data_IF_954891838952
#
_entry.id   IF_954891838952
#
_cell.length_a   1.000
_cell.length_b   1.000
_cell.length_c   1.000
_cell.angle_alpha   90.00
_cell.angle_beta   90.00
_cell.angle_gamma   90.00
#
_symmetry.space_group_name_H-M   'P 1'
#
loop_
_entity.id
_entity.type
_entity.pdbx_description
1 polymer ?
#
# COMPACT_ATOMS: atom_id res chain seq x y z
N UNK A 1 -14.43 2.80 9.93
CA UNK A 1 -13.28 2.44 9.35
C UNK A 1 -13.05 0.90 10.05
N UNK A 2 -11.69 -0.20 9.72
CA UNK A 2 -11.29 -1.14 9.95
C UNK A 2 -9.78 -0.78 10.37
N UNK A 3 -9.44 -1.65 11.25
CA UNK A 3 -7.88 -1.45 11.57
C UNK A 3 -7.07 -2.72 10.92
N UNK A 4 -6.10 -2.86 9.95
CA UNK A 4 -5.35 -4.09 9.05
C UNK A 4 -4.32 -3.97 9.20
N UNK A 5 -3.18 -5.33 9.42
CA UNK A 5 -1.86 -5.15 9.35
C UNK A 5 -1.41 -6.42 7.85
N UNK A 6 -0.21 -5.57 8.03
CA UNK A 6 0.79 -6.16 6.91
C UNK A 6 1.48 -7.11 7.51
N UNK A 7 0.94 -8.42 7.71
CA UNK A 7 0.79 -9.64 8.53
C UNK A 7 2.33 -10.15 8.41
N UNK A 8 3.26 -10.15 7.07
CA UNK A 8 4.40 -10.22 6.95
C UNK A 8 5.40 -9.69 7.93
N UNK A 9 5.25 -8.57 8.33
CA UNK A 9 6.37 -7.94 9.16
C UNK A 9 6.31 -8.51 10.09
N UNK A 10 5.24 -9.78 10.75
CA UNK A 10 5.06 -10.45 12.06
C UNK A 10 5.71 -11.75 11.63
N UNK A 11 5.05 -12.28 10.97
CA UNK A 11 5.90 -13.67 10.74
C UNK A 11 5.92 -14.23 9.18
N UNK A 12 6.59 -15.39 8.78
CA UNK A 12 6.82 -15.71 7.14
C UNK A 12 5.55 -16.91 7.19
N UNK A 13 5.32 -17.74 7.82
CA UNK A 13 4.13 -18.47 8.59
C UNK A 13 2.77 -17.83 8.03
N UNK A 14 1.99 -18.57 7.19
CA UNK A 14 0.37 -17.35 7.31
C UNK A 14 -0.42 -18.42 8.77
N UNK A 15 -0.24 -19.26 8.80
CA UNK A 15 -0.84 -19.86 10.37
C UNK A 15 -0.26 -19.00 11.45
N UNK A 16 0.70 -18.75 11.74
CA UNK A 16 1.09 -17.40 12.87
C UNK A 16 0.67 -16.52 12.45
N UNK A 17 0.44 -15.79 11.31
CA UNK A 17 -0.33 -14.32 10.88
C UNK A 17 -1.83 -14.68 11.55
N UNK A 18 -2.34 -15.69 11.15
CA UNK A 18 -3.67 -15.84 11.66
C UNK A 18 -3.96 -16.04 13.23
N UNK A 19 -3.26 -16.36 13.83
CA UNK A 19 -3.24 -16.85 15.29
C UNK A 19 -2.62 -15.31 15.68
N UNK A 20 -1.98 -14.72 15.50
CA UNK A 20 -1.73 -13.19 15.73
C UNK A 20 -2.53 -12.51 15.48
N UNK A 21 -2.90 -12.52 14.31
CA UNK A 21 -4.33 -11.84 14.24
C UNK A 21 -5.28 -12.01 14.82
N UNK A 22 -5.40 -13.04 15.38
CA UNK A 22 -7.18 -13.33 16.12
C UNK A 22 -6.22 -12.90 17.83
N UNK A 23 -4.94 -13.06 18.22
CA UNK A 23 -4.54 -13.08 19.43
C UNK A 23 -4.65 -11.13 19.61
N UNK A 24 -4.26 -10.39 18.68
CA UNK A 24 -4.49 -8.81 18.58
C UNK A 24 -6.24 -8.40 18.03
N UNK A 25 -7.06 -9.34 17.99
CA UNK A 25 -8.56 -8.67 17.85
C UNK A 25 -8.19 -7.84 16.23
N UNK A 26 -7.79 -8.39 15.08
CA UNK A 26 -7.85 -8.13 13.92
C UNK A 26 -8.06 -8.94 12.82
N UNK A 27 -9.18 -8.16 12.27
CA UNK A 27 -10.01 -8.75 11.00
C UNK A 27 -9.80 -8.56 9.69
N UNK A 28 -8.66 -7.68 9.51
CA UNK A 28 -7.98 -6.91 8.06
C UNK A 28 -6.73 -7.43 7.97
N UNK A 29 -6.41 -7.76 6.61
CA UNK A 29 -4.63 -7.68 6.26
C UNK A 29 -4.32 -7.36 5.23
N UNK A 30 -3.18 -6.96 5.07
CA UNK A 30 -2.26 -6.65 3.81
C UNK A 30 -1.35 -7.87 3.30
N UNK A 31 -1.43 -8.48 2.80
CA UNK A 31 -0.38 -9.94 2.66
C UNK A 31 0.28 -9.87 1.35
N UNK A 32 0.98 -10.36 1.56
CA UNK A 32 2.28 -10.29 -0.03
C UNK A 32 2.10 -11.74 -0.70
N UNK A 33 2.34 -11.84 -2.08
CA UNK A 33 2.44 -13.30 -3.06
C UNK A 33 4.06 -13.99 -2.95
N UNK A 34 4.64 -12.75 -2.59
CA UNK A 34 5.87 -13.20 -1.98
C UNK A 34 5.58 -14.15 -1.44
N UNK A 35 5.02 -14.72 -0.10
CA UNK A 35 4.61 -15.49 0.55
C UNK A 35 4.54 -17.16 -0.09
N UNK A 36 3.65 -17.30 -1.24
CA UNK A 36 3.72 -18.52 -2.46
C UNK A 36 4.78 -18.90 -2.94
N UNK A 37 5.66 -19.60 -2.63
CA UNK A 37 7.18 -20.25 -2.96
C UNK A 37 6.95 -20.73 -4.44
N UNK A 38 5.79 -20.93 -5.50
CA UNK A 38 5.98 -21.47 -6.68
C UNK A 38 5.17 -20.51 -7.26
N UNK A 39 4.71 -19.22 -7.01
CA UNK A 39 4.75 -18.26 -7.60
C UNK A 39 6.21 -17.09 -7.97
N UNK A 40 7.03 -17.39 -6.62
CA UNK A 40 8.27 -16.63 -6.26
C UNK A 40 8.86 -17.23 -7.49
N UNK A 41 9.15 -18.60 -7.74
CA UNK A 41 9.74 -19.43 -8.68
C UNK A 41 9.22 -18.79 -9.93
N UNK A 42 7.77 -18.42 -10.38
CA UNK A 42 7.56 -18.26 -11.55
C UNK A 42 7.06 -16.72 -12.24
N UNK A 43 7.02 -16.29 -11.29
CA UNK A 43 7.18 -14.81 -11.45
C UNK A 43 5.42 -14.46 -11.08
N UNK A 44 4.68 -14.63 -10.76
CA UNK A 44 2.68 -14.51 -10.70
C UNK A 44 2.72 -15.75 -10.23
N UNK A 45 1.23 -15.51 -9.27
CA UNK A 45 0.62 -16.54 -8.31
C UNK A 45 -0.12 -16.91 -9.47
N UNK A 46 -0.72 -18.32 -9.71
CA UNK A 46 -2.15 -18.42 -10.33
C UNK A 46 -3.18 -18.36 -9.30
N UNK A 47 -4.60 -17.95 -10.24
CA UNK A 47 -5.98 -17.80 -8.89
C UNK A 47 -5.92 -18.78 -7.93
N UNK A 48 -5.22 -20.47 -8.06
CA UNK A 48 -5.51 -21.41 -7.37
C UNK A 48 -4.60 -21.42 -6.35
N UNK A 49 -3.13 -21.00 -6.58
CA UNK A 49 -2.42 -20.84 -5.69
C UNK A 49 -3.15 -19.65 -4.14
N UNK A 50 -3.86 -18.75 -4.93
CA UNK A 50 -3.97 -17.15 -4.50
C UNK A 50 -5.25 -17.81 -3.43
N UNK A 51 -6.55 -18.64 -4.04
CA UNK A 51 -7.05 -19.08 -2.91
C UNK A 51 -7.22 -19.79 -2.34
N UNK A 52 -5.88 -20.77 -2.56
CA UNK A 52 -5.53 -21.39 -1.16
C UNK A 52 -5.05 -20.88 -0.10
N UNK A 53 -4.32 -19.54 -0.67
CA UNK A 53 -3.17 -18.96 0.49
C UNK A 53 -4.06 -17.93 1.26
N UNK A 54 -5.13 -17.20 0.65
CA UNK A 54 -6.34 -17.01 1.66
C UNK A 54 -7.46 -17.53 2.13
N UNK A 55 -7.16 -19.10 2.32
CA UNK A 55 -8.23 -19.94 2.62
C UNK A 55 -8.40 -19.93 4.14
N UNK A 56 -6.64 -19.83 4.94
CA UNK A 56 -6.76 -20.35 6.53
C UNK A 56 -7.08 -18.52 6.82
N UNK A 57 -6.79 -17.62 6.04
CA UNK A 57 -7.37 -16.29 6.44
C UNK A 57 -9.10 -16.13 6.69
N UNK A 58 -9.53 -16.46 5.41
CA UNK A 58 -10.97 -16.86 5.25
C UNK A 58 -11.80 -18.01 6.33
N UNK A 59 -10.99 -18.66 6.74
CA UNK A 59 -11.88 -20.00 7.64
C UNK A 59 -11.38 -19.03 9.40
N UNK A 60 -11.19 -18.01 9.27
CA UNK A 60 -10.28 -17.38 10.77
C UNK A 60 -11.71 -16.30 10.49
N UNK A 61 -11.91 -15.82 9.75
CA UNK A 61 -13.00 -14.30 9.19
C UNK A 61 -12.10 -13.42 9.29
N UNK A 62 -10.89 -13.41 8.40
CA UNK A 62 -9.94 -12.37 8.35
C UNK A 62 -10.42 -12.03 6.48
N UNK A 63 -10.43 -10.53 6.27
CA UNK A 63 -10.64 -10.38 5.30
C UNK A 63 -8.85 -9.81 4.78
N UNK A 64 -8.58 -10.46 3.71
CA UNK A 64 -7.42 -9.80 3.13
C UNK A 64 -7.51 -8.54 1.94
N UNK A 65 -7.02 -7.09 2.41
CA UNK A 65 -7.65 -6.28 1.31
C UNK A 65 -6.71 -5.85 0.42
N UNK A 66 -5.54 -6.01 0.52
CA UNK A 66 -4.56 -5.91 -0.55
C UNK A 66 -3.64 -7.15 -0.86
N UNK A 67 -3.36 -7.12 -1.67
CA UNK A 67 -2.04 -7.92 -1.93
C UNK A 67 -1.02 -7.34 -3.37
N UNK A 68 0.37 -7.57 -1.86
CA UNK A 68 1.29 -7.42 -3.05
C UNK A 68 2.04 -7.82 -3.92
N UNK A 69 2.67 -7.53 -5.27
CA UNK A 69 2.63 -8.40 -6.34
C UNK A 69 4.11 -9.42 -5.94
N UNK A 70 4.59 -10.41 -6.70
CA UNK A 70 5.58 -11.14 -6.31
C UNK A 70 7.17 -10.33 -6.36
N UNK A 71 6.99 -9.54 -7.98
CA UNK A 71 7.70 -8.46 -7.91
C UNK A 71 7.14 -7.06 -8.38
N UNK A 72 8.42 -6.60 -7.72
CA UNK A 72 7.76 -4.91 -7.69
C UNK A 72 8.02 -4.31 -9.33
N UNK A 73 7.22 -3.41 -9.16
CA UNK A 73 7.46 -2.72 -10.53
C UNK A 73 8.65 -2.19 -10.95
N UNK A 74 9.23 -2.62 -12.48
CA UNK A 74 10.33 -2.24 -12.95
C UNK A 74 10.24 -1.49 -14.04
N UNK A 75 10.94 -0.91 -14.44
CA UNK A 75 11.43 0.06 -15.85
C UNK A 75 10.60 -0.51 -17.33
N UNK A 76 11.32 -2.26 -17.26
CA UNK A 76 11.30 -2.74 -18.35
C UNK A 76 9.27 -3.22 -18.33
N UNK A 77 8.58 -2.70 -17.83
CA UNK A 77 7.15 -3.24 -17.72
C UNK A 77 6.65 -1.70 -18.55
N UNK A 78 7.41 -0.71 -18.86
CA UNK A 78 6.92 0.86 -19.60
C UNK A 78 7.46 0.85 -20.84
N UNK A 79 8.54 0.11 -21.03
CA UNK A 79 9.32 -0.11 -22.34
C UNK A 79 8.75 -0.84 -23.17
N UNK A 80 8.68 -0.42 -24.43
CA UNK A 80 7.47 -0.50 -26.03
C UNK A 80 8.77 -1.48 -26.56
N UNK A 81 9.54 -2.36 -25.91
CA UNK A 81 10.42 -3.98 -26.59
C UNK A 81 9.29 -5.08 -26.31
N UNK A 82 10.05 -5.77 -27.17
CA UNK A 82 9.14 -7.16 -27.22
C UNK A 82 9.43 -7.71 -25.71
N UNK A 83 10.65 -7.83 -25.21
CA UNK A 83 11.24 -8.31 -23.55
C UNK A 83 10.45 -7.30 -22.69
N UNK A 84 10.19 -5.82 -22.43
CA UNK A 84 9.19 -4.81 -21.97
C UNK A 84 7.36 -5.28 -22.05
N UNK A 85 7.50 -6.23 -23.40
CA UNK A 85 6.05 -6.30 -22.82
C UNK A 85 5.66 -7.67 -22.65
N UNK A 86 7.04 -8.68 -22.51
CA UNK A 86 6.55 -9.73 -22.01
C UNK A 86 6.87 -9.58 -20.21
N UNK A 87 7.59 -8.58 -19.90
CA UNK A 87 7.58 -8.13 -18.67
C UNK A 87 6.52 -7.76 -17.86
N UNK A 88 5.99 -6.74 -18.87
CA UNK A 88 4.51 -6.08 -18.40
C UNK A 88 3.38 -7.68 -18.20
N UNK A 89 3.39 -8.65 -19.19
CA UNK A 89 2.03 -9.91 -19.26
C UNK A 89 2.84 -10.32 -18.44
N UNK A 90 3.70 -10.77 -17.48
CA UNK A 90 4.10 -11.27 -15.86
C UNK A 90 3.09 -10.89 -14.96
N UNK A 91 3.12 -9.02 -15.09
CA UNK A 91 2.30 -8.45 -14.02
C UNK A 91 0.67 -8.42 -14.17
N UNK A 92 0.38 -8.45 -15.59
CA UNK A 92 -0.60 -8.61 -16.36
C UNK A 92 -1.37 -9.58 -15.39
N UNK A 93 -0.82 -11.54 -15.84
CA UNK A 93 -1.60 -12.14 -15.27
C UNK A 93 -1.23 -12.62 -13.96
N UNK A 94 -0.72 -11.41 -12.97
CA UNK A 94 -1.14 -11.25 -11.76
C UNK A 94 -2.35 -10.32 -10.98
N UNK A 95 -2.47 -9.46 -11.86
CA UNK A 95 -3.31 -9.05 -12.06
C UNK A 95 -4.50 -9.88 -12.28
N UNK A 96 -4.74 -10.32 -12.82
CA UNK A 96 -6.02 -11.61 -13.97
C UNK A 96 -6.27 -12.90 -12.44
N UNK A 97 -5.00 -13.20 -11.78
CA UNK A 97 -5.21 -14.07 -10.94
C UNK A 97 -5.32 -13.69 -9.45
N UNK A 98 -5.36 -12.27 -9.40
CA UNK A 98 -5.45 -11.68 -8.03
C UNK A 98 -7.49 -11.52 -7.92
N UNK A 99 -7.70 -11.43 -9.52
CA UNK A 99 -9.00 -10.66 -9.92
C UNK A 99 -10.18 -11.98 -9.67
N UNK A 100 -9.49 -13.10 -10.46
CA UNK A 100 -10.36 -14.37 -9.88
C UNK A 100 -10.17 -14.79 -8.86
N UNK A 101 -9.11 -14.81 -7.90
CA UNK A 101 -9.57 -15.04 -6.82
C UNK A 101 -9.86 -14.05 -5.53
N UNK A 102 -10.71 -12.89 -6.48
CA UNK A 102 -11.74 -12.23 -5.63
C UNK A 102 -10.47 -11.15 -4.42
N UNK A 103 -9.11 -10.80 -4.72
CA UNK A 103 -8.23 -10.10 -4.16
C UNK A 103 -8.62 -8.77 -4.63
N UNK A 104 -9.10 -7.18 -3.59
CA UNK A 104 -9.81 -6.01 -3.81
C UNK A 104 -8.49 -5.38 -4.44
N UNK A 105 -7.32 -5.26 -4.26
CA UNK A 105 -6.24 -4.85 -4.88
C UNK A 105 -4.77 -5.09 -4.83
N UNK A 106 -4.57 -5.14 -5.87
CA UNK A 106 -2.70 -5.36 -5.86
C UNK A 106 -2.34 -4.37 -6.00
N UNK A 107 -1.09 -3.61 -4.61
CA UNK A 107 -0.54 -2.94 -3.92
C UNK A 107 1.04 -2.71 -5.34
N UNK A 108 0.97 -1.93 -5.38
CA UNK A 108 2.68 -1.38 -6.45
C UNK A 108 3.15 -0.03 -5.74
N UNK A 109 4.11 0.12 -6.15
CA UNK A 109 4.96 1.76 -6.39
C UNK A 109 5.05 1.79 -8.04
N UNK A 110 5.00 3.19 -8.06
CA UNK A 110 5.03 3.45 -9.34
C UNK A 110 6.50 2.94 -10.20
N UNK A 111 6.45 2.40 -11.44
CA UNK A 111 7.70 1.53 -12.23
C UNK A 111 8.43 2.87 -12.28
N UNK A 112 8.88 4.02 -12.92
CA UNK A 112 9.79 4.72 -12.69
C UNK A 112 9.52 5.72 -11.64
N UNK A 113 10.77 5.66 -10.64
CA UNK A 113 10.57 6.90 -9.41
C UNK A 113 12.11 7.61 -9.35
N UNK A 114 13.21 7.24 -10.15
CA UNK A 114 14.48 7.84 -10.26
C UNK A 114 14.93 9.12 -11.35
N UNK A 115 14.21 9.52 -11.80
CA UNK A 115 14.47 10.92 -12.38
C UNK A 115 15.33 12.08 -11.81
N UNK A 116 16.58 12.42 -12.50
CA UNK A 116 17.61 13.31 -12.20
C UNK A 116 17.36 14.38 -12.46
N UNK A 117 16.79 14.86 -13.86
CA UNK A 117 16.40 15.98 -14.34
C UNK A 117 15.05 16.18 -14.29
N UNK A 118 14.91 17.20 -14.43
CA UNK A 118 13.16 17.42 -15.13
C UNK A 118 12.21 17.19 -16.25
N UNK A 119 13.26 17.02 -17.29
CA UNK A 119 13.17 16.40 -18.54
C UNK A 119 12.96 15.04 -18.43
N UNK A 120 13.91 14.22 -17.79
CA UNK A 120 13.41 12.77 -17.21
C UNK A 120 11.89 12.82 -16.52
N UNK A 121 12.34 13.70 -15.27
CA UNK A 121 10.66 13.55 -14.88
C UNK A 121 9.59 13.38 -15.39
N UNK A 122 9.69 14.25 -16.19
CA UNK A 122 8.10 14.55 -17.31
C UNK A 122 7.90 13.33 -18.04
N UNK A 123 9.12 12.56 -18.41
CA UNK A 123 9.00 11.29 -19.36
C UNK A 123 8.59 10.34 -18.53
N UNK A 124 9.51 10.12 -17.40
CA UNK A 124 8.82 9.18 -16.85
C UNK A 124 7.56 8.98 -16.02
N UNK A 125 7.04 10.33 -16.13
CA UNK A 125 5.51 10.61 -15.50
C UNK A 125 4.42 10.21 -16.75
N UNK A 126 5.11 10.56 -18.03
CA UNK A 126 4.23 9.91 -19.10
C UNK A 126 4.34 7.91 -19.64
N UNK A 127 5.24 7.57 -19.08
CA UNK A 127 5.25 6.52 -18.77
C UNK A 127 4.56 5.64 -17.67
N UNK A 128 4.36 6.46 -16.97
CA UNK A 128 3.78 5.84 -15.72
C UNK A 128 2.31 5.95 -16.04
N UNK A 129 1.94 7.05 -16.83
CA UNK A 129 0.45 7.15 -16.97
C UNK A 129 0.06 6.14 -18.31
N UNK A 130 1.02 5.91 -19.12
CA UNK A 130 0.75 4.37 -20.22
C UNK A 130 0.15 3.34 -19.84
N UNK A 131 1.66 2.93 -18.63
CA UNK A 131 1.54 2.24 -17.46
C UNK A 131 0.24 1.95 -16.82
N UNK A 132 -0.35 2.96 -16.16
CA UNK A 132 -1.20 2.70 -15.14
C UNK A 132 -2.91 2.66 -16.15
N UNK A 133 -2.41 3.46 -17.05
CA UNK A 133 -3.93 3.32 -18.06
C UNK A 133 -4.04 2.04 -18.12
N UNK A 134 -3.30 1.30 -18.81
CA UNK A 134 -3.26 -0.57 -19.15
C UNK A 134 -3.39 -1.44 -18.53
N UNK A 135 -2.55 -0.96 -16.58
CA UNK A 135 -2.90 -1.85 -15.78
C UNK A 135 -4.22 -1.55 -15.06
N UNK A 136 -4.83 -0.20 -14.86
CA UNK A 136 -6.22 0.02 -14.52
C UNK A 136 -7.24 -0.73 -15.57
N UNK A 137 -6.95 -0.35 -16.85
CA UNK A 137 -8.37 -1.33 -17.12
C UNK A 137 -7.80 -3.07 -16.72
N UNK A 138 -6.43 -3.27 -16.83
CA UNK A 138 -6.41 -5.05 -16.90
C UNK A 138 -7.14 -5.73 -15.75
N UNK A 139 -7.08 -4.18 -14.82
CA UNK A 139 -7.12 -4.71 -13.17
C UNK A 139 -9.02 -4.68 -12.88
N UNK A 140 -9.59 -3.68 -13.81
CA UNK A 140 -11.23 -3.27 -13.86
C UNK A 140 -11.58 -5.10 -14.37
N UNK A 141 -11.47 -5.19 -15.15
CA UNK A 141 -11.64 -6.54 -16.19
C UNK A 141 -11.66 -7.72 -15.33
N UNK A 142 -10.49 -7.61 -14.72
CA UNK A 142 -10.38 -8.99 -13.74
C UNK A 142 -11.07 -9.03 -12.44
N UNK A 143 -11.40 -7.76 -11.90
CA UNK A 143 -12.40 -7.55 -10.86
C UNK A 143 -11.41 -7.15 -10.07
N UNK A 144 -10.27 -6.83 -9.88
CA UNK A 144 -9.47 -5.93 -8.64
C UNK A 144 -9.10 -4.59 -9.16
N UNK A 145 -8.66 -3.99 -8.31
CA UNK A 145 -7.84 -2.24 -8.55
C UNK A 145 -6.30 -2.41 -8.37
N UNK A 146 -5.95 -1.16 -8.60
CA UNK A 146 -4.48 -0.92 -8.61
C UNK A 146 -4.40 0.10 -7.22
N UNK A 147 -4.07 -0.12 -6.31
CA UNK A 147 -3.41 1.20 -5.13
C UNK A 147 -1.82 1.30 -4.98
N UNK A 148 -1.49 2.24 -5.69
CA UNK A 148 -0.66 2.79 -5.76
C UNK A 148 -0.09 3.22 -4.59
N UNK A 149 1.44 2.71 -3.83
CA UNK A 149 2.24 3.68 -2.39
C UNK A 149 2.74 4.72 -3.22
N UNK A 150 3.20 6.03 -2.58
CA UNK A 150 4.26 6.67 -2.67
C UNK A 150 5.59 6.16 -2.38
N UNK A 151 6.77 6.36 -3.46
CA UNK A 151 8.45 5.81 -3.49
C UNK A 151 8.19 5.97 -1.89
N UNK A 152 9.74 5.88 -1.72
CA UNK A 152 10.45 6.16 -0.07
C UNK A 152 12.24 6.30 -1.41
N UNK A 153 12.93 7.18 -0.82
CA UNK A 153 12.13 8.57 -0.31
C UNK A 153 11.95 9.50 -1.11
N UNK A 154 10.42 10.47 -0.78
CA UNK A 154 9.93 11.14 -1.52
C UNK A 154 10.53 12.36 -2.19
N UNK A 155 12.34 12.34 -1.70
CA UNK A 155 13.26 13.32 -1.86
C UNK A 155 13.85 13.19 -3.21
N UNK A 156 13.71 12.58 -4.12
CA UNK A 156 13.39 12.84 -5.72
C UNK A 156 12.84 13.10 -6.63
N UNK A 157 12.07 13.69 -5.50
CA UNK A 157 10.81 14.53 -6.33
C UNK A 157 9.65 14.83 -6.98
N UNK A 158 8.95 13.28 -7.20
CA UNK A 158 8.29 12.99 -8.10
C UNK A 158 6.89 12.13 -7.82
N UNK A 159 6.47 11.98 -6.75
CA UNK A 159 5.19 10.95 -5.90
C UNK A 159 5.13 11.73 -4.72
N UNK A 160 4.49 12.91 -5.16
CA UNK A 160 3.45 13.85 -3.70
C UNK A 160 2.42 14.09 -3.94
N UNK A 161 1.54 14.94 -3.59
CA UNK A 161 0.09 14.89 -4.24
C UNK A 161 0.05 15.55 -5.35
N UNK A 162 1.00 16.19 -5.46
CA UNK A 162 0.49 17.10 -7.13
C UNK A 162 1.52 15.92 -8.02
N UNK A 163 1.78 14.95 -7.66
CA UNK A 163 2.04 14.09 -9.04
C UNK A 163 0.62 12.98 -8.64
N UNK A 164 -0.17 12.70 -7.91
CA UNK A 164 -1.54 11.85 -7.74
C UNK A 164 -2.76 12.94 -8.61
N UNK A 165 -2.62 14.05 -8.47
CA UNK A 165 -3.51 14.97 -8.85
C UNK A 165 -3.22 14.59 -10.58
N UNK A 166 -2.02 14.85 -11.15
CA UNK A 166 -1.85 14.82 -12.25
C UNK A 166 -2.15 13.16 -13.12
N UNK A 167 -1.88 12.36 -12.07
CA UNK A 167 -1.83 11.16 -12.31
C UNK A 167 -3.32 10.57 -12.82
N UNK A 168 -4.39 10.74 -11.74
CA UNK A 168 -5.84 10.66 -11.66
C UNK A 168 -6.32 11.52 -12.64
N UNK A 169 -6.04 12.97 -12.84
CA UNK A 169 -6.61 13.24 -14.28
C UNK A 169 -6.13 12.89 -15.67
N UNK A 170 -5.29 12.27 -15.30
CA UNK A 170 -4.54 11.56 -16.86
C UNK A 170 -4.93 10.06 -16.87
N UNK A 171 -5.58 9.65 -15.91
CA UNK A 171 -6.02 8.10 -15.92
C UNK A 171 -7.15 7.72 -14.70
N UNK A 172 -8.29 8.57 -14.77
CA UNK A 172 -9.38 8.30 -14.08
C UNK A 172 -10.26 7.38 -14.28
N UNK A 173 -9.43 5.83 -14.40
CA UNK A 173 -10.17 4.68 -13.82
C UNK A 173 -10.45 4.95 -12.83
N UNK A 174 -11.33 4.01 -12.52
CA UNK A 174 -12.19 3.99 -10.81
C UNK A 174 -11.51 2.98 -10.24
N UNK A 175 -10.68 1.94 -10.99
CA UNK A 175 -9.67 1.18 -10.22
C UNK A 175 -8.19 1.45 -10.07
N UNK A 176 -7.83 2.75 -10.81
CA UNK A 176 -6.82 3.31 -10.38
C UNK A 176 -6.79 4.43 -9.29
N UNK A 177 -6.31 3.87 -7.78
CA UNK A 177 -6.37 4.16 -6.67
C UNK A 177 -4.93 4.27 -5.95
N UNK A 178 -4.86 4.23 -4.68
CA UNK A 178 -3.64 5.11 -3.82
C UNK A 178 -3.96 4.42 -2.46
N UNK A 179 -2.26 3.64 -2.02
CA UNK A 179 -2.53 3.60 -0.66
C UNK A 179 -1.92 5.11 -0.10
N UNK A 180 -2.87 5.66 1.06
CA UNK A 180 -2.64 6.97 1.34
C UNK A 180 -1.80 6.98 2.43
N UNK A 181 -0.08 6.65 2.13
CA UNK A 181 0.84 7.13 3.15
C UNK A 181 1.13 8.14 4.15
N UNK A 182 0.78 8.57 5.11
CA UNK A 182 0.36 9.43 6.29
C UNK A 182 1.89 9.99 6.18
N UNK A 183 2.97 9.36 6.33
CA UNK A 183 4.71 9.50 6.96
C UNK A 183 4.71 10.23 4.78
N UNK A 184 4.87 8.78 4.17
CA UNK A 184 5.11 9.75 2.71
C UNK A 184 4.29 11.34 2.34
N UNK A 185 2.72 11.39 2.49
CA UNK A 185 3.08 12.64 2.51
C UNK A 185 3.92 13.90 2.84
N UNK A 186 3.72 13.78 4.09
CA UNK A 186 4.72 14.69 5.10
C UNK A 186 6.04 14.78 4.81
N UNK A 187 6.68 14.02 4.49
CA UNK A 187 7.69 13.57 3.80
C UNK A 187 8.54 14.31 2.64
N UNK A 188 6.96 14.34 1.84
CA UNK A 188 7.30 15.10 0.58
C UNK A 188 6.48 17.00 0.73
N UNK A 189 6.33 17.26 2.16
CA UNK A 189 6.40 18.95 2.78
C UNK A 189 5.08 19.33 2.09
N UNK A 190 3.79 18.41 2.14
CA UNK A 190 2.51 18.47 2.36
C UNK A 190 1.48 17.61 4.01
N UNK A 191 0.88 19.01 3.91
CA UNK A 191 -0.38 18.48 5.23
C UNK A 191 -0.85 17.90 4.71
N UNK A 192 -0.81 16.38 5.94
CA UNK A 192 -1.83 15.50 5.64
C UNK A 192 -3.56 15.60 5.56
N UNK A 193 -3.75 16.56 6.45
CA UNK A 193 -4.76 16.37 6.64
C UNK A 193 -5.51 17.53 5.88
N UNK A 194 -5.02 18.63 4.92
CA UNK A 194 -5.48 19.05 3.79
C UNK A 194 -5.52 18.44 2.76
N UNK A 195 -4.74 17.48 2.19
CA UNK A 195 -4.68 16.72 1.45
C UNK A 195 -5.48 15.37 1.56
N UNK A 196 -5.97 14.78 2.84
CA UNK A 196 -6.87 13.72 3.12
C UNK A 196 -8.46 13.95 2.45
N UNK A 197 -8.82 14.47 2.31
CA UNK A 197 -10.07 15.41 1.95
C UNK A 197 -10.30 15.26 0.38
N UNK A 198 -8.98 15.80 -0.12
CA UNK A 198 -8.52 16.02 -1.68
C UNK A 198 -8.74 14.44 -2.48
N UNK A 199 -8.18 13.39 -1.74
CA UNK A 199 -8.50 11.85 -1.99
C UNK A 199 -9.35 11.07 -1.68
N UNK A 200 -10.42 11.25 -0.98
CA UNK A 200 -10.82 10.38 -0.11
C UNK A 200 -11.41 9.54 -1.26
N UNK A 201 -11.80 9.45 -2.21
CA UNK A 201 -12.61 8.68 -3.45
C UNK A 201 -11.22 7.55 -4.05
N UNK A 202 -10.30 8.07 -3.89
CA UNK A 202 -9.04 7.58 -4.20
C UNK A 202 -8.27 6.44 -3.02
N UNK A 203 -8.45 7.04 -2.58
CA UNK A 203 -7.74 5.95 -1.40
C UNK A 203 -8.43 4.67 -0.93
N UNK A 204 -7.63 3.64 -1.49
CA UNK A 204 -8.60 2.50 -1.08
C UNK A 204 -8.26 1.65 0.48
N UNK A 205 -6.63 1.82 1.00
CA UNK A 205 -6.35 1.86 2.52
C UNK A 205 -5.29 3.16 3.03
N UNK A 206 -5.00 3.08 3.82
CA UNK A 206 -4.20 3.94 4.82
C UNK A 206 -3.28 3.44 5.51
N UNK A 207 -1.86 3.89 5.06
CA UNK A 207 -0.58 3.73 6.31
C UNK A 207 -0.70 4.77 7.10
N UNK A 208 -1.02 4.09 8.27
CA UNK A 208 -0.62 5.21 9.53
C UNK A 208 0.99 4.81 10.24
N UNK A 209 1.89 5.89 9.24
CA UNK A 209 3.23 5.90 9.59
C UNK A 209 3.53 7.78 9.97
N UNK A 210 4.39 7.22 11.12
CA UNK A 210 5.01 8.48 11.96
C UNK A 210 6.57 8.55 11.61
N UNK A 211 6.67 10.29 11.16
CA UNK A 211 8.25 10.38 11.11
C UNK A 211 8.32 11.55 12.06
N UNK A 212 9.83 11.53 12.53
CA UNK A 212 10.29 13.58 12.53
C UNK A 212 11.41 14.04 11.40
N UNK A 213 11.04 14.96 10.93
CA UNK A 213 11.91 15.29 9.86
C UNK A 213 12.64 16.29 10.59
N UNK A 214 13.83 15.75 10.75
CA UNK A 214 15.24 16.66 10.25
C UNK A 214 15.34 17.90 9.87
N UNK A 215 15.87 19.16 10.11
CA UNK A 215 16.13 20.32 9.64
C UNK A 215 17.60 20.07 8.56
N UNK A 216 18.11 18.88 8.76
CA UNK A 216 19.21 18.58 7.79
C UNK A 216 18.84 17.42 6.05
N UNK A 217 16.92 17.40 6.73
CA UNK A 217 16.70 16.35 5.75
C UNK A 217 16.80 14.85 5.70
N UNK A 218 17.49 14.32 7.41
CA UNK A 218 16.98 13.69 7.89
C UNK A 218 15.93 12.97 8.43
N UNK A 219 15.47 11.65 8.03
CA UNK A 219 13.86 11.39 8.10
C UNK A 219 14.35 10.48 9.58
N UNK A 220 13.49 10.14 10.83
CA UNK A 220 13.30 8.96 11.47
C UNK A 220 11.67 8.68 11.75
N UNK A 221 12.03 7.17 11.39
CA UNK A 221 10.56 6.39 11.61
C UNK A 221 10.30 6.18 12.95
N UNK A 222 9.58 6.86 13.80
CA UNK A 222 8.91 6.90 14.97
C UNK A 222 7.78 6.13 15.28
N UNK A 223 7.42 6.05 15.96
CA UNK A 223 5.76 4.98 16.81
C UNK A 223 4.76 6.03 16.37
N UNK A 224 3.34 5.97 16.19
CA UNK A 224 2.36 6.34 15.81
C UNK A 224 2.18 7.64 17.14
N UNK A 225 2.08 8.82 16.74
CA UNK A 225 1.87 9.76 17.81
C UNK A 225 3.14 10.56 18.50
N UNK A 226 4.69 10.21 18.00
CA UNK A 226 5.27 10.44 18.65
C UNK A 226 6.39 11.41 17.94
N UNK A 227 6.13 11.48 16.17
CA UNK A 227 6.61 11.96 15.29
C UNK A 227 5.45 13.45 15.16
N UNK A 228 5.88 13.86 13.65
CA UNK A 228 5.67 15.42 13.20
C UNK A 228 3.97 15.15 12.73
N UNK A 229 3.67 13.62 11.98
CA UNK A 229 2.93 13.44 11.08
C UNK A 229 0.95 13.45 11.84
N UNK A 230 0.86 13.58 13.18
CA UNK A 230 0.08 13.75 14.09
C UNK A 230 -0.74 12.28 13.35
N UNK A 231 -1.30 11.25 13.54
CA UNK A 231 -1.75 10.63 12.47
C UNK A 231 -3.43 10.61 13.50
N UNK A 232 -3.41 10.60 14.35
CA UNK A 232 -4.88 10.23 15.46
C UNK A 232 -5.77 11.49 14.63
N UNK A 233 -4.88 12.54 14.73
CA UNK A 233 -5.70 13.72 13.98
C UNK A 233 -6.44 13.81 12.10
N UNK A 234 -5.30 12.56 11.25
CA UNK A 234 -5.38 12.14 10.29
C UNK A 234 -6.81 11.44 10.01
N UNK A 235 -7.15 10.39 11.34
CA UNK A 235 -7.82 9.50 11.18
C UNK A 235 -8.79 9.76 11.90
N UNK A 236 -9.16 10.94 12.50
CA UNK A 236 -10.20 11.79 12.60
C UNK A 236 -10.75 12.32 11.73
N UNK A 237 -10.07 12.93 11.12
CA UNK A 237 -10.45 13.72 9.51
C UNK A 237 -11.02 12.58 8.80
N UNK A 238 -10.34 11.01 8.49
CA UNK A 238 -10.91 10.40 7.80
C UNK A 238 -12.37 9.78 8.03
N UNK A 239 -12.65 9.83 9.42
CA UNK A 239 -13.46 9.61 10.14
C UNK A 239 -14.67 10.16 9.48
N UNK A 240 -14.37 11.67 9.82
CA UNK A 240 -15.17 12.76 9.75
C UNK A 240 -15.90 12.73 7.99
N UNK A 241 -14.82 12.55 7.45
CA UNK A 241 -15.24 12.14 6.15
C UNK A 241 -15.91 11.39 5.52
N UNK A 242 -16.44 10.30 6.35
CA UNK A 242 -17.32 9.23 6.23
C UNK A 242 -16.55 7.84 5.35
N UNK A 243 -14.67 8.06 5.51
CA UNK A 243 -13.74 6.99 5.17
C UNK A 243 -14.34 5.74 5.41
N UNK A 244 -14.55 4.93 4.40
CA UNK A 244 -14.91 3.10 5.20
C UNK A 244 -13.77 2.58 5.13
N UNK A 245 -13.25 2.52 4.47
CA UNK A 245 -11.98 1.93 4.01
C UNK A 245 -10.53 1.61 5.29
N UNK A 246 -9.66 0.47 5.30
CA UNK A 246 -8.78 0.16 6.34
C UNK A 246 -7.89 1.06 6.69
N UNK A 247 -6.88 1.29 7.84
CA UNK A 247 -6.09 1.83 8.20
C UNK A 247 -5.02 1.21 8.51
N UNK A 248 -3.76 0.92 8.26
CA UNK A 248 -2.78 -0.01 8.60
C UNK A 248 -1.49 0.81 9.05
N UNK A 249 -0.60 0.50 10.62
CA UNK A 249 0.44 0.92 10.70
C UNK A 249 1.36 0.39 9.88
N UNK A 250 2.62 1.08 9.51
CA UNK A 250 3.75 0.88 8.73
C UNK A 250 4.94 1.36 9.32
N UNK A 251 5.91 0.73 8.41
CA UNK A 251 7.29 1.16 9.33
C UNK A 251 7.85 1.99 10.90
N UNK A 252 7.39 0.61 11.80
CA UNK A 252 7.10 1.13 12.74
C UNK A 252 8.79 0.65 13.42
N UNK A 253 9.58 1.61 14.46
CA UNK A 253 10.17 1.00 14.96
C UNK A 253 10.43 -0.14 15.73
N UNK A 254 11.59 -1.13 15.62
CA UNK A 254 11.58 -2.25 16.33
C UNK A 254 11.77 -2.21 18.21
N UNK A 255 11.05 -2.79 18.65
CA UNK A 255 11.17 -2.66 20.34
C UNK A 255 12.79 -3.75 20.72
N UNK A 256 12.65 -3.35 21.50
CA UNK A 256 13.88 -4.72 22.43
C UNK A 256 13.50 -5.79 22.69
N UNK A 257 13.64 -7.11 21.56
CA UNK A 257 13.51 -8.15 21.94
C UNK A 257 13.24 -8.90 20.96
N UNK A 258 11.90 -8.11 19.90
CA UNK A 258 11.42 -8.41 19.05
C UNK A 258 12.05 -8.98 18.15
N UNK A 259 11.95 -10.46 17.39
CA UNK A 259 12.35 -10.66 16.22
C UNK A 259 12.12 -9.80 14.59
N UNK A 260 10.68 -9.61 14.85
CA UNK A 260 10.48 -8.92 13.29
C UNK A 260 9.43 -7.99 13.72
N UNK A 261 8.09 -7.78 13.98
CA UNK A 261 7.90 -6.42 14.64
C UNK A 261 6.26 -6.57 15.27
N UNK A 262 6.59 -8.22 16.02
CA UNK A 262 5.16 -8.62 16.58
C UNK A 262 4.80 -7.36 18.18
N UNK A 263 5.84 -6.92 18.43
CA UNK A 263 5.66 -6.35 20.02
C UNK A 263 5.33 -4.65 19.02
N UNK A 264 5.70 -4.11 18.16
CA UNK A 264 5.61 -2.58 17.83
C UNK A 264 4.34 -2.62 17.35
N UNK A 265 3.38 -3.46 16.51
CA UNK A 265 2.43 -3.91 15.95
C UNK A 265 1.22 -3.92 16.48
N UNK A 266 1.57 -5.13 17.93
CA UNK A 266 0.52 -5.15 18.66
C UNK A 266 0.48 -3.92 19.59
N UNK A 267 1.43 -2.78 19.57
CA UNK A 267 1.38 -1.50 20.86
C UNK A 267 0.28 -0.49 19.03
N UNK A 268 1.09 -0.69 18.24
CA UNK A 268 0.18 0.40 17.02
C UNK A 268 -1.20 0.02 16.37
N UNK A 269 -1.49 -1.56 16.89
CA UNK A 269 -2.51 -1.91 16.71
C UNK A 269 -3.86 -0.80 18.43
N UNK A 270 -3.23 -0.92 19.23
CA UNK A 270 -3.54 -0.06 20.42
C UNK A 270 -3.81 1.24 20.56
N UNK A 271 -2.67 2.28 19.36
CA UNK A 271 -3.03 3.50 19.10
C UNK A 271 -3.95 3.76 18.10
N UNK A 272 -4.08 2.98 17.34
CA UNK A 272 -5.47 3.24 16.14
C UNK A 272 -6.58 2.89 16.41
N UNK A 273 -6.09 1.55 17.26
CA UNK A 273 -7.76 1.75 18.32
C UNK A 273 -8.37 2.88 19.25
N UNK A 274 -7.53 3.54 20.14
CA UNK A 274 -7.64 4.26 20.70
C UNK A 274 -8.26 5.85 19.77
N UNK A 275 -7.41 5.83 18.65
CA UNK A 275 -7.71 6.74 17.76
C UNK A 275 -8.92 6.96 16.98
N UNK A 276 -9.48 5.72 16.75
CA UNK A 276 -11.01 5.30 16.34
C UNK A 276 -11.78 5.64 17.44
N UNK A 277 -11.65 4.85 18.53
CA UNK A 277 -12.65 5.21 20.05
C UNK A 277 -13.01 6.70 20.05
N UNK A 278 -11.61 7.40 20.10
CA UNK A 278 -11.68 9.16 20.43
C UNK A 278 -12.75 9.67 19.33
N UNK A 279 -13.05 9.58 18.32
CA UNK A 279 -14.01 9.61 16.70
C UNK A 279 -15.41 9.79 17.10
N UNK A 280 -15.66 8.99 18.24
CA UNK A 280 -17.02 8.66 18.28
C UNK A 280 -17.47 9.39 19.66
N UNK A 281 -16.43 10.13 20.48
CA UNK A 281 -16.72 11.48 21.59
C UNK A 281 -16.87 12.76 20.77
#
# INVERSE_FOLDING_TARGET
MKICLRTHMVSDDPMVRVDYCQQVGIASVQESAKSIASAVERGWPTAVELRAYRKPFDDAGIDIIGLEPVKEPVRSWVEDTPDGRESYEVFARHLDAAGEANFPCVTLHPPLDDAKTPAEAAEQFRLNCDFYAKASERARRSGTRLATHSPWPPAKGLWGAKEYDSLFDAVPDPANGMIFCFGCMAMSGYDVREVTARYLDRIFFVHVRDVVIHGDGRVDEVFPGTGQVLPDTAIKLLHELGFQGAIAPEHLPKVFGERKNEISMAWAVGYCRAALAGCNE
#
